data_IF_629797830349
#
_entry.id   IF_629797830349
#
_cell.length_a   1.000
_cell.length_b   1.000
_cell.length_c   1.000
_cell.angle_alpha   90.00
_cell.angle_beta   90.00
_cell.angle_gamma   90.00
#
_symmetry.space_group_name_H-M   'P 1'
#
loop_
_entity.id
_entity.type
_entity.pdbx_description
1 polymer ?
#
# COMPACT_ATOMS: atom_id res chain seq x y z
N UNK A 1 21.48 16.48 16.73
CA UNK A 1 19.94 16.43 15.56
C UNK A 1 19.42 15.11 16.15
N UNK A 2 17.90 15.63 16.64
CA UNK A 2 16.82 14.77 16.74
C UNK A 2 15.71 15.07 15.45
N UNK A 3 15.93 14.05 14.71
CA UNK A 3 15.02 13.67 13.40
C UNK A 3 13.77 13.09 13.83
N UNK A 4 12.47 13.89 13.31
CA UNK A 4 11.30 13.40 13.41
C UNK A 4 11.03 12.33 11.81
N UNK A 5 10.44 11.32 11.79
CA UNK A 5 10.15 10.74 10.58
C UNK A 5 8.57 9.99 10.59
N UNK A 6 7.80 10.64 9.83
CA UNK A 6 6.51 10.24 9.58
C UNK A 6 6.39 9.00 8.31
N UNK A 7 5.85 8.17 8.37
CA UNK A 7 5.67 7.63 6.92
C UNK A 7 3.81 6.92 6.97
N UNK A 8 3.49 7.28 5.88
CA UNK A 8 2.32 6.86 5.25
C UNK A 8 2.15 5.77 3.97
N UNK A 9 1.86 4.61 3.87
CA UNK A 9 1.32 4.03 2.95
C UNK A 9 0.18 4.86 2.57
N UNK A 10 -0.39 4.96 0.86
CA UNK A 10 -1.23 5.58 0.30
C UNK A 10 -1.76 4.36 -0.70
N UNK A 11 -2.51 4.04 -0.66
CA UNK A 11 -3.00 3.01 -1.80
C UNK A 11 -3.65 4.05 -3.02
N UNK A 12 -2.93 3.63 -4.48
CA UNK A 12 -3.56 4.85 -5.49
C UNK A 12 -3.41 3.45 -6.51
N UNK A 13 -5.21 3.50 -6.97
CA UNK A 13 -5.47 2.03 -7.73
C UNK A 13 -4.85 1.03 -7.55
N UNK A 14 -3.72 0.39 -8.42
CA UNK A 14 -3.42 -0.62 -7.81
C UNK A 14 -1.57 -1.06 -7.42
N UNK A 15 -1.12 0.45 -7.07
CA UNK A 15 0.45 0.61 -6.23
C UNK A 15 -0.33 1.11 -4.62
N UNK A 16 0.69 0.79 -4.07
CA UNK A 16 1.19 1.60 -2.23
C UNK A 16 2.12 2.58 -2.57
N UNK A 17 1.64 3.70 -2.51
CA UNK A 17 3.24 4.61 -2.81
C UNK A 17 3.51 4.86 -0.89
N UNK A 18 5.13 5.17 -0.75
CA UNK A 18 5.03 5.32 0.38
C UNK A 18 5.67 7.25 0.99
N UNK A 19 4.71 8.04 1.02
CA UNK A 19 4.82 9.31 1.42
C UNK A 19 6.25 9.23 3.24
N UNK A 20 7.33 9.89 2.78
CA UNK A 20 8.25 10.19 3.83
C UNK A 20 8.18 11.58 4.37
N UNK A 21 7.71 11.80 5.43
CA UNK A 21 8.20 13.03 6.05
C UNK A 21 8.87 13.15 6.83
N UNK A 22 10.05 14.21 6.73
CA UNK A 22 11.28 14.08 8.00
C UNK A 22 11.52 15.67 7.83
N UNK A 23 11.72 15.43 9.21
CA UNK A 23 11.84 16.93 10.02
C UNK A 23 12.87 17.20 11.15
N UNK A 24 14.02 18.25 10.82
CA UNK A 24 14.84 18.15 11.74
C UNK A 24 14.61 19.41 12.69
N UNK A 25 14.33 18.76 13.46
CA UNK A 25 13.74 19.64 15.33
C UNK A 25 14.47 21.25 15.50
N UNK A 26 15.99 20.62 15.21
CA UNK A 26 16.48 22.12 15.36
C UNK A 26 16.52 23.04 14.35
N UNK A 27 16.52 22.99 12.84
CA UNK A 27 15.95 23.93 12.61
C UNK A 27 15.03 24.01 11.48
N UNK A 28 14.07 23.32 12.15
CA UNK A 28 12.93 23.19 11.52
C UNK A 28 12.67 22.84 9.94
N UNK A 29 13.76 22.25 9.46
CA UNK A 29 13.88 21.95 8.22
C UNK A 29 13.38 20.77 7.59
N UNK A 30 11.92 21.34 6.60
CA UNK A 30 11.28 19.28 6.27
C UNK A 30 11.36 19.31 5.06
N UNK A 31 11.32 17.78 5.03
CA UNK A 31 12.04 17.17 3.75
C UNK A 31 10.17 16.14 3.38
N UNK A 32 10.22 16.46 2.29
CA UNK A 32 8.76 15.26 1.64
C UNK A 32 9.24 14.73 1.09
N UNK A 33 8.75 13.13 0.77
CA UNK A 33 9.49 12.40 -0.32
C UNK A 33 8.80 11.28 -0.53
N UNK A 34 8.17 10.65 -1.98
CA UNK A 34 7.40 10.09 -2.40
C UNK A 34 8.22 9.05 -2.90
N UNK A 35 8.32 7.58 -2.78
CA UNK A 35 8.92 6.60 -2.77
C UNK A 35 10.18 6.91 -3.27
N UNK A 36 10.64 7.40 -2.32
CA UNK A 36 12.43 8.15 -1.56
C UNK A 36 12.67 9.44 -2.87
N UNK A 37 11.80 9.40 -3.71
CA UNK A 37 12.36 10.86 -4.46
C UNK A 37 11.52 12.27 -3.64
N UNK A 38 13.01 13.63 -3.21
CA UNK A 38 12.19 14.61 -2.62
C UNK A 38 11.22 15.32 -3.57
N UNK A 39 10.24 15.67 -2.96
CA UNK A 39 9.40 16.65 -3.54
C UNK A 39 9.16 18.22 -3.19
N UNK A 40 9.47 18.06 -1.64
CA UNK A 40 9.23 19.49 -1.14
C UNK A 40 10.22 19.41 0.09
N UNK A 41 11.31 20.64 0.01
CA UNK A 41 11.94 20.87 1.00
C UNK A 41 11.64 22.37 1.65
N UNK A 42 11.46 22.45 2.54
CA UNK A 42 10.65 23.79 3.05
C UNK A 42 10.81 24.09 4.62
N UNK A 43 10.60 24.46 5.66
CA UNK A 43 10.43 25.61 6.84
C UNK A 43 8.88 25.42 7.21
N UNK A 44 9.41 24.45 8.58
CA UNK A 44 8.02 24.43 9.52
C UNK A 44 7.73 25.40 10.03
N UNK A 45 8.02 26.43 9.78
CA UNK A 45 7.97 28.03 10.91
C UNK A 45 6.27 28.32 10.90
N UNK A 46 5.43 27.75 9.63
CA UNK A 46 3.96 28.26 9.85
C UNK A 46 3.74 26.70 9.38
N UNK A 47 2.29 26.87 9.65
CA UNK A 47 1.16 25.51 9.24
C UNK A 47 1.36 26.00 7.94
N UNK A 48 1.59 24.76 7.08
CA UNK A 48 1.66 24.65 5.70
C UNK A 48 0.55 23.34 5.03
N UNK A 49 -0.01 23.51 3.99
CA UNK A 49 -0.90 22.30 3.45
C UNK A 49 0.35 21.93 2.10
N UNK A 50 0.34 21.33 1.51
CA UNK A 50 1.00 20.41 0.47
C UNK A 50 0.44 19.84 -0.39
N UNK A 51 0.05 20.06 -1.44
CA UNK A 51 -0.45 18.60 -2.41
C UNK A 51 0.29 18.47 -3.76
N UNK A 52 0.36 16.91 -3.43
CA UNK A 52 1.22 16.04 -4.47
C UNK A 52 -0.13 15.56 -5.16
N UNK A 53 0.30 15.69 -6.38
CA UNK A 53 -0.30 15.30 -7.28
C UNK A 53 0.07 13.30 -8.03
N UNK A 54 -0.41 12.35 -7.53
CA UNK A 54 -0.02 10.85 -8.22
C UNK A 54 -0.98 10.26 -9.15
N UNK A 55 -0.79 10.38 -10.08
CA UNK A 55 -1.43 9.60 -11.41
C UNK A 55 -2.88 10.06 -11.03
N UNK A 56 -3.18 11.27 -11.13
CA UNK A 56 -4.32 12.30 -11.07
C UNK A 56 -5.28 12.33 -10.34
N UNK A 57 -4.04 11.50 -9.08
CA UNK A 57 -4.80 11.74 -7.82
C UNK A 57 -4.13 12.82 -6.51
N UNK A 58 -5.06 13.54 -6.18
CA UNK A 58 -4.88 14.76 -5.52
C UNK A 58 -4.50 14.24 -4.22
N UNK A 59 -3.39 14.39 -3.71
CA UNK A 59 -3.06 14.08 -2.01
C UNK A 59 -2.48 15.51 -1.04
N UNK A 60 -3.51 15.81 -0.23
CA UNK A 60 -3.53 16.84 0.66
C UNK A 60 -2.49 16.92 1.79
N UNK A 61 -1.43 17.19 2.05
CA UNK A 61 -0.78 16.75 3.31
C UNK A 61 -0.30 18.58 4.36
N UNK A 62 -1.59 18.41 5.00
CA UNK A 62 -1.51 18.98 6.16
C UNK A 62 -0.91 19.48 7.74
N UNK A 63 -0.47 20.07 8.34
CA UNK A 63 0.33 20.37 9.34
C UNK A 63 -0.78 20.33 9.74
N UNK A 64 -0.92 19.49 11.12
CA UNK A 64 -2.13 19.49 12.13
C UNK A 64 -1.93 20.11 13.38
N UNK A 65 -0.36 20.04 14.51
CA UNK A 65 0.14 20.62 15.19
C UNK A 65 1.56 21.34 15.11
N UNK A 66 1.96 21.86 16.18
CA UNK A 66 3.30 22.52 16.51
C UNK A 66 4.16 20.81 17.22
N UNK A 67 3.34 19.74 17.36
CA UNK A 67 4.16 19.03 17.34
C UNK A 67 4.60 17.73 16.25
N UNK A 68 4.49 18.33 14.66
CA UNK A 68 5.08 17.70 13.90
C UNK A 68 4.25 16.64 13.44
N UNK A 69 2.64 17.14 13.45
CA UNK A 69 1.51 15.77 13.65
C UNK A 69 1.32 16.60 12.07
N UNK A 70 0.70 15.47 11.04
CA UNK A 70 -0.07 15.49 10.36
C UNK A 70 -1.21 14.98 9.83
N UNK A 71 -2.16 15.57 8.74
CA UNK A 71 -3.04 15.31 8.46
C UNK A 71 -2.99 15.03 7.25
N UNK A 72 -3.26 13.84 6.62
CA UNK A 72 -3.14 13.48 5.13
C UNK A 72 -4.23 12.90 4.58
N UNK A 73 -4.75 13.60 3.04
CA UNK A 73 -5.87 13.82 2.63
C UNK A 73 -6.15 12.80 1.03
N UNK A 74 -7.16 12.25 0.78
CA UNK A 74 -6.53 11.69 -0.54
C UNK A 74 -8.03 12.08 -1.35
N UNK A 75 -8.22 13.18 -1.92
CA UNK A 75 -9.43 14.30 -2.25
C UNK A 75 -10.09 14.24 -1.08
N UNK A 76 -11.17 14.27 -1.23
CA UNK A 76 -11.78 14.29 -0.32
C UNK A 76 -11.76 13.46 1.41
N UNK A 77 -11.20 12.30 1.10
CA UNK A 77 -10.99 11.47 2.32
C UNK A 77 -9.91 11.73 3.09
N UNK A 78 -9.80 11.55 4.57
CA UNK A 78 -8.90 10.82 4.65
C UNK A 78 -8.10 9.77 4.86
N UNK A 79 -6.98 9.74 5.39
CA UNK A 79 -5.73 8.57 4.61
C UNK A 79 -6.69 7.23 5.00
N UNK A 80 -6.86 7.09 6.27
CA UNK A 80 -7.90 5.85 6.77
C UNK A 80 -9.36 5.32 6.45
N UNK A 81 -9.45 6.45 6.04
CA UNK A 81 -11.18 6.04 5.00
C UNK A 81 -10.78 5.40 3.77
N UNK A 82 -9.77 6.49 3.00
CA UNK A 82 -9.49 5.70 2.03
C UNK A 82 -8.77 4.49 2.11
N UNK A 83 -8.05 4.03 2.83
CA UNK A 83 -7.11 2.58 2.83
C UNK A 83 -8.55 1.92 3.32
N UNK A 84 -9.56 2.11 4.10
CA UNK A 84 -10.77 0.83 4.50
C UNK A 84 -10.98 0.93 3.45
N UNK A 85 -11.81 2.11 2.22
CA UNK A 85 -12.33 1.60 1.50
C UNK A 85 -11.87 0.82 -0.02
N UNK A 86 -10.58 0.85 -0.04
CA UNK A 86 -9.81 0.15 -0.80
C UNK A 86 -9.48 -0.99 -0.33
N UNK A 87 -9.37 -1.29 1.05
CA UNK A 87 -9.32 -2.59 1.95
C UNK A 87 -10.99 -3.45 1.24
N UNK A 88 -11.54 -2.67 1.20
CA UNK A 88 -12.92 -3.58 0.82
C UNK A 88 -12.96 -4.04 -0.83
N UNK A 89 -12.18 -3.46 -1.88
CA UNK A 89 -12.17 -4.27 -2.93
C UNK A 89 -11.19 -4.73 -3.26
N UNK A 90 -9.90 -4.67 -2.23
CA UNK A 90 -8.75 -5.07 -2.33
C UNK A 90 -8.05 -6.30 -1.00
N UNK A 91 -7.27 -7.20 -1.32
CA UNK A 91 -6.61 -7.61 -0.36
C UNK A 91 -4.67 -7.50 -0.93
N UNK A 92 -4.32 -6.67 0.01
CA UNK A 92 -2.97 -6.06 0.06
C UNK A 92 -1.60 -7.54 0.70
N UNK A 93 -1.06 -7.88 0.29
CA UNK A 93 0.35 -8.72 1.07
C UNK A 93 1.57 -7.87 0.64
N UNK A 94 2.70 -7.66 1.61
CA UNK A 94 4.02 -7.36 1.43
C UNK A 94 4.51 -9.11 1.48
N UNK A 95 5.33 -9.38 -0.03
CA UNK A 95 6.53 -10.39 -0.02
C UNK A 95 8.23 -9.89 0.16
N UNK A 96 8.66 -10.56 0.69
CA UNK A 96 10.11 -10.53 0.28
C UNK A 96 10.30 -11.79 -0.82
N UNK A 97 11.14 -11.10 -2.08
CA UNK A 97 11.56 -12.39 -2.64
C UNK A 97 12.78 -13.20 -2.72
N UNK A 98 13.35 -13.77 -3.27
CA UNK A 98 14.64 -14.34 -3.37
C UNK A 98 15.56 -13.37 -3.66
N UNK A 99 16.93 -13.30 -2.53
CA UNK A 99 17.35 -11.84 -3.24
C UNK A 99 17.04 -10.59 -2.13
N UNK A 100 15.86 -10.90 -1.57
CA UNK A 100 15.67 -9.90 -0.52
C UNK A 100 15.05 -8.66 -1.01
N UNK A 101 14.48 -8.33 -1.90
CA UNK A 101 13.82 -7.29 -2.80
C UNK A 101 12.23 -7.79 -1.71
N UNK A 102 11.76 -6.77 -1.62
CA UNK A 102 10.55 -6.55 -0.78
C UNK A 102 9.47 -5.66 -2.26
N UNK A 103 8.25 -6.16 -2.06
CA UNK A 103 7.22 -6.03 -2.90
C UNK A 103 5.67 -6.08 -2.61
N UNK A 104 4.88 -5.87 -3.29
CA UNK A 104 3.31 -6.08 -2.50
C UNK A 104 3.01 -6.66 -4.04
N UNK A 105 2.26 -7.81 -3.29
CA UNK A 105 1.28 -8.37 -4.33
C UNK A 105 -0.71 -7.76 -3.63
N UNK A 106 -1.29 -7.74 -4.96
CA UNK A 106 -3.00 -6.82 -4.59
C UNK A 106 -3.52 -8.09 -5.40
N UNK A 107 -4.83 -8.32 -4.66
CA UNK A 107 -5.48 -9.33 -5.46
C UNK A 107 -6.95 -8.08 -5.32
N UNK A 108 -7.98 -8.55 -6.08
CA UNK A 108 -9.29 -7.78 -6.20
C UNK A 108 -10.19 -9.15 -4.91
N UNK A 109 -10.67 -8.85 -4.39
CA UNK A 109 -11.45 -9.65 -3.56
C UNK A 109 -12.63 -10.54 -4.19
N UNK A 110 -13.05 -9.87 -5.45
CA UNK A 110 -13.74 -10.62 -6.21
C UNK A 110 -13.27 -11.47 -7.02
N UNK A 111 -13.15 -12.90 -6.80
CA UNK A 111 -12.42 -13.89 -7.55
C UNK A 111 -13.03 -13.78 -8.86
N UNK A 112 -14.20 -13.76 -9.64
CA UNK A 112 -14.24 -13.44 -11.17
C UNK A 112 -13.53 -12.32 -11.65
N UNK A 113 -13.48 -11.46 -11.18
CA UNK A 113 -12.55 -10.28 -11.83
C UNK A 113 -11.30 -10.62 -12.12
N UNK A 114 -10.64 -12.06 -11.81
CA UNK A 114 -9.45 -12.70 -11.59
C UNK A 114 -8.00 -11.71 -12.52
N UNK A 115 -8.29 -10.91 -11.27
CA UNK A 115 -7.16 -9.72 -11.46
C UNK A 115 -6.58 -9.71 -10.00
N UNK A 116 -5.06 -10.04 -10.49
CA UNK A 116 -3.65 -10.01 -9.07
C UNK A 116 -2.60 -8.92 -9.94
N UNK A 117 -2.13 -7.87 -9.23
CA UNK A 117 -1.45 -7.13 -9.29
C UNK A 117 -0.24 -7.77 -8.38
N UNK A 118 0.82 -7.73 -9.11
CA UNK A 118 2.58 -7.92 -8.67
C UNK A 118 3.31 -6.78 -9.01
N UNK A 119 4.56 -6.25 -8.32
CA UNK A 119 5.34 -5.32 -8.99
C UNK A 119 4.55 -4.02 -9.18
N UNK A 120 3.42 -3.72 -9.07
CA UNK A 120 2.77 -2.68 -9.67
C UNK A 120 2.33 -3.14 -11.40
N UNK A 121 2.25 -4.06 -11.47
CA UNK A 121 1.71 -4.49 -12.87
C UNK A 121 0.64 -6.25 -12.99
N UNK A 122 -0.24 -5.71 -13.92
CA UNK A 122 -1.04 -7.12 -13.71
C UNK A 122 -0.64 -7.95 -13.68
N UNK A 123 -0.68 -9.23 -13.38
CA UNK A 123 -0.22 -10.57 -13.68
C UNK A 123 -1.14 -11.05 -14.84
N UNK A 124 -0.56 -11.70 -16.09
CA UNK A 124 -1.33 -11.75 -17.43
C UNK A 124 -1.61 -13.16 -17.06
N UNK A 125 -2.63 -14.44 -17.62
CA UNK A 125 -3.21 -15.60 -17.64
C UNK A 125 -3.34 -15.93 -16.03
N UNK A 126 -3.92 -15.25 -15.21
CA UNK A 126 -4.48 -15.35 -14.02
C UNK A 126 -6.14 -15.99 -14.40
N UNK A 127 -6.06 -17.17 -14.17
CA UNK A 127 -7.15 -18.34 -14.26
C UNK A 127 -7.88 -18.41 -12.80
N UNK A 128 -8.72 -18.63 -12.91
CA UNK A 128 -9.73 -19.25 -11.61
C UNK A 128 -9.70 -20.84 -11.28
N UNK A 129 -9.31 -21.31 -10.65
CA UNK A 129 -9.36 -22.73 -10.79
C UNK A 129 -9.84 -23.02 -9.48
N UNK A 130 -11.04 -23.57 -9.48
CA UNK A 130 -12.46 -24.18 -8.91
C UNK A 130 -11.41 -25.37 -8.72
N UNK A 131 -11.81 -25.52 -7.58
CA UNK A 131 -11.51 -26.86 -6.58
C UNK A 131 -12.61 -27.59 -5.64
N UNK A 132 -13.37 -27.01 -5.44
CA UNK A 132 -14.59 -27.30 -4.41
C UNK A 132 -15.51 -25.83 -4.94
N UNK A 133 -16.78 -26.18 -4.32
CA UNK A 133 -18.03 -25.72 -4.36
C UNK A 133 -17.59 -24.10 -3.47
N UNK A 134 -16.98 -23.88 -2.31
CA UNK A 134 -16.92 -23.22 -1.99
C UNK A 134 -15.27 -22.47 -1.69
N UNK A 135 -13.98 -23.26 -2.86
CA UNK A 135 -13.13 -22.49 -2.68
C UNK A 135 -12.32 -22.49 -4.14
N UNK A 136 -11.42 -21.66 -4.62
CA UNK A 136 -10.91 -21.05 -5.63
C UNK A 136 -9.52 -20.79 -5.13
N UNK A 137 -8.75 -20.65 -6.28
CA UNK A 137 -7.44 -20.04 -6.23
C UNK A 137 -7.13 -19.70 -7.33
N UNK A 138 -6.03 -18.81 -7.40
CA UNK A 138 -5.34 -18.37 -7.96
C UNK A 138 -3.44 -19.09 -8.18
N UNK A 139 -3.41 -19.35 -9.55
CA UNK A 139 -1.92 -19.84 -8.95
C UNK A 139 -0.88 -18.93 -10.51
N UNK A 140 0.27 -18.55 -9.94
CA UNK A 140 1.08 -17.81 -11.09
C UNK A 140 2.81 -18.31 -10.12
N UNK A 141 3.51 -18.05 -11.53
CA UNK A 141 5.04 -17.90 -10.89
C UNK A 141 5.28 -17.15 -11.50
N UNK A 142 6.43 -16.65 -10.81
CA UNK A 142 7.86 -15.65 -11.29
C UNK A 142 9.16 -15.89 -10.36
N UNK A 143 10.28 -15.82 -11.96
CA UNK A 143 10.92 -16.84 -11.94
C UNK A 143 11.12 -18.07 -10.96
N UNK A 144 11.71 -18.72 -9.99
CA UNK A 144 11.96 -19.60 -9.49
C UNK A 144 10.97 -19.54 -8.04
N UNK A 145 9.75 -18.34 -7.78
CA UNK A 145 8.86 -18.47 -7.17
C UNK A 145 7.44 -18.76 -7.35
N UNK A 146 6.77 -19.80 -6.46
CA UNK A 146 5.53 -19.82 -6.93
C UNK A 146 4.38 -19.49 -5.56
N UNK A 147 3.46 -18.53 -6.52
CA UNK A 147 2.54 -17.91 -5.65
C UNK A 147 1.24 -18.46 -5.84
N UNK A 148 0.61 -18.68 -4.82
CA UNK A 148 -1.10 -19.24 -4.84
C UNK A 148 -1.99 -18.07 -4.29
N UNK A 149 -2.99 -17.67 -4.27
CA UNK A 149 -4.10 -17.58 -3.73
C UNK A 149 -5.00 -17.95 -3.27
N UNK A 150 -5.41 -17.69 -1.81
CA UNK A 150 -6.28 -19.23 -1.87
C UNK A 150 -7.78 -18.54 -1.11
N UNK A 151 -9.25 -18.53 -1.74
CA UNK A 151 -10.23 -17.77 -1.53
C UNK A 151 -11.01 -18.84 -1.00
N UNK A 152 -11.55 -18.77 0.11
CA UNK A 152 -12.02 -19.60 0.85
C UNK A 152 -13.57 -19.14 1.64
N UNK A 153 -14.43 -19.92 1.49
CA UNK A 153 -15.81 -19.35 2.26
C UNK A 153 -16.42 -20.77 3.34
N UNK A 154 -16.24 -20.70 4.02
CA UNK A 154 -16.10 -21.38 5.30
C UNK A 154 -17.30 -20.78 6.47
N UNK A 155 -17.30 -19.48 6.36
CA UNK A 155 -18.66 -18.83 7.19
C UNK A 155 -18.07 -17.25 6.90
N UNK A 156 -17.33 -16.28 6.40
CA UNK A 156 -16.73 -15.43 6.02
C UNK A 156 -15.84 -15.05 5.11
N UNK A 157 -15.45 -14.69 4.28
CA UNK A 157 -15.02 -15.07 3.25
C UNK A 157 -13.75 -14.64 3.43
N UNK A 158 -12.21 -15.47 2.77
CA UNK A 158 -10.86 -15.33 3.56
C UNK A 158 -10.19 -15.50 1.92
N UNK A 159 -9.26 -14.56 2.29
CA UNK A 159 -8.08 -14.24 0.96
C UNK A 159 -7.00 -15.04 1.57
N UNK A 160 -6.30 -16.00 1.27
CA UNK A 160 -4.76 -15.84 1.88
C UNK A 160 -3.49 -16.23 0.59
N UNK A 161 -2.68 -15.62 0.77
CA UNK A 161 -1.52 -15.64 -0.09
C UNK A 161 -0.60 -16.57 0.51
N UNK A 162 0.16 -17.39 -0.22
CA UNK A 162 1.09 -18.36 0.10
C UNK A 162 2.02 -18.17 -1.12
N UNK A 163 3.12 -18.06 -0.78
CA UNK A 163 4.54 -18.20 -1.51
C UNK A 163 5.28 -19.26 -1.07
N UNK A 164 5.79 -19.93 -2.09
CA UNK A 164 7.07 -21.27 -1.64
C UNK A 164 6.38 -22.06 -0.71
N UNK A 165 5.25 -22.04 -0.30
CA UNK A 165 4.51 -22.83 0.72
C UNK A 165 4.54 -22.21 2.07
N UNK A 166 4.58 -20.88 1.95
CA UNK A 166 4.71 -20.07 3.13
C UNK A 166 3.50 -19.55 3.83
N UNK A 167 2.65 -19.27 4.16
CA UNK A 167 1.65 -17.81 4.52
C UNK A 167 2.23 -16.74 4.23
N UNK A 168 1.55 -15.90 3.25
CA UNK A 168 2.13 -14.24 3.57
C UNK A 168 1.02 -13.39 4.49
N UNK A 169 1.26 -12.73 5.32
CA UNK A 169 0.67 -11.89 6.30
C UNK A 169 -0.04 -10.79 5.63
N UNK A 170 -1.20 -10.54 5.64
CA UNK A 170 -1.70 -8.96 4.86
C UNK A 170 -0.38 -7.75 5.20
N UNK A 171 -0.87 -6.89 4.31
CA UNK A 171 0.22 -6.12 4.75
C UNK A 171 -0.85 -4.75 5.61
N UNK A 172 -0.14 -4.32 6.33
CA UNK A 172 -0.35 -3.65 7.05
C UNK A 172 0.01 -1.75 7.53
N UNK A 173 -0.77 -0.87 6.68
CA UNK A 173 -0.39 0.10 5.74
C UNK A 173 0.53 0.98 6.89
N UNK A 174 1.17 2.10 7.07
CA UNK A 174 1.27 3.10 8.01
C UNK A 174 0.13 4.18 7.65
N UNK A 175 0.17 5.12 9.37
CA UNK A 175 -0.17 5.93 8.72
C UNK A 175 0.24 7.55 9.99
N UNK A 176 1.49 7.30 9.79
CA UNK A 176 2.12 8.70 10.60
C UNK A 176 2.61 8.04 11.73
#
# INVERSE_FOLDING_TARGET
>A
MAMIVRRYDIPISYRWYEIVIEVEKESGRRKIFLDSALKVEDQVWQLVAHILDIEGTKILIKDFNDTFGYTVMVGEKTLDQHIHDHSKEYSTWEVTLPGGAKTKVIANKDPNAKTVFFRGKRVPGIEKIRWLAAFWKFEWKYNEVEFKIEFVIERTWTETLVMNKKIVDHFQPRQG
#
